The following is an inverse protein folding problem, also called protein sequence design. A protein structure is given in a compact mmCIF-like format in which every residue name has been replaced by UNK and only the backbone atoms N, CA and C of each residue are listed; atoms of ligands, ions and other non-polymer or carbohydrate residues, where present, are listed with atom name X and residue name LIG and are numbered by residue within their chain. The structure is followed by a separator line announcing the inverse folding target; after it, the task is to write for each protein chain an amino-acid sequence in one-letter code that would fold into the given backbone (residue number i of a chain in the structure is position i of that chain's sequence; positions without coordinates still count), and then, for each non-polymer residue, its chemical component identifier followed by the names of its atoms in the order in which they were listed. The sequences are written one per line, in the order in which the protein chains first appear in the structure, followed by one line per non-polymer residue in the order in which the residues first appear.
data_IF_446164859200
#
_entry.id   IF_446164859200
#
_cell.length_a   1.000
_cell.length_b   1.000
_cell.length_c   1.000
_cell.angle_alpha   90.00
_cell.angle_beta   90.00
_cell.angle_gamma   90.00
#
_symmetry.space_group_name_H-M   'P 1'
#
loop_
_entity.id
_entity.type
_entity.pdbx_description
1 polymer ?
#
# COMPACT_ATOMS: atom_id res chain seq x y z
N UNK A 1 -7.43 -0.84 3.98
CA UNK A 1 -8.91 -0.09 3.84
C UNK A 1 -8.86 -1.10 2.91
N UNK A 2 -9.30 -1.10 1.71
CA UNK A 2 -10.39 -1.26 0.81
C UNK A 2 -10.57 -2.65 0.99
N UNK A 3 -8.57 -3.84 1.51
CA UNK A 3 -9.45 -5.24 1.56
C UNK A 3 -10.32 -5.90 2.78
N UNK A 4 -10.03 -4.83 3.72
CA UNK A 4 -10.87 -5.03 5.11
C UNK A 4 -12.65 -4.96 4.92
N UNK A 5 -13.42 -4.32 4.11
CA UNK A 5 -14.65 -3.56 3.86
C UNK A 5 -15.23 -3.91 3.10
N UNK A 6 -14.64 -3.72 1.44
CA UNK A 6 -15.32 -4.51 0.46
C UNK A 6 -15.75 -6.09 0.84
N UNK A 7 -16.52 -6.69 0.42
CA UNK A 7 -17.28 -7.94 0.16
C UNK A 7 -16.95 -9.28 -0.65
N UNK A 8 -16.78 -8.06 -2.12
CA UNK A 8 -15.63 -9.12 -3.03
C UNK A 8 -14.31 -8.82 -3.24
N UNK A 9 -13.83 -9.45 -3.39
CA UNK A 9 -12.10 -9.79 -3.32
C UNK A 9 -11.76 -9.04 -4.33
N UNK A 10 -12.19 -9.28 -5.72
CA UNK A 10 -11.70 -9.09 -7.19
C UNK A 10 -12.15 -7.04 -7.07
N UNK A 11 -13.09 -6.62 -6.40
CA UNK A 11 -13.80 -5.38 -6.21
C UNK A 11 -12.54 -4.69 -5.28
N UNK A 12 -12.32 -5.17 -4.39
CA UNK A 12 -11.49 -4.56 -3.41
C UNK A 12 -9.61 -4.45 -4.09
N UNK A 13 -9.71 -5.18 -4.93
CA UNK A 13 -8.38 -5.43 -5.87
C UNK A 13 -8.34 -4.24 -7.01
N UNK A 14 -9.51 -4.87 -7.56
CA UNK A 14 -9.66 -3.49 -8.58
C UNK A 14 -9.63 -1.98 -7.55
N UNK A 15 -10.51 -1.46 -7.12
CA UNK A 15 -10.50 -0.24 -6.31
C UNK A 15 -9.02 -0.12 -5.76
N UNK A 16 -8.60 -0.59 -5.08
CA UNK A 16 -7.09 -0.29 -4.38
C UNK A 16 -6.23 0.35 -6.15
N UNK A 17 -6.09 -1.00 -6.89
CA UNK A 17 -5.16 -0.88 -8.20
C UNK A 17 -5.44 0.61 -9.13
N UNK A 18 -7.18 0.85 -9.33
CA UNK A 18 -7.71 1.76 -10.47
C UNK A 18 -7.43 3.19 -9.05
N UNK A 19 -7.68 3.28 -7.89
CA UNK A 19 -6.99 4.76 -7.44
C UNK A 19 -5.91 4.81 -7.01
N UNK A 20 -4.69 3.87 -7.48
CA UNK A 20 -3.13 4.17 -7.53
C UNK A 20 -3.16 4.77 -9.36
N UNK A 21 -3.48 3.85 -10.02
CA UNK A 21 -3.45 3.98 -11.44
C UNK A 21 -4.02 5.34 -11.65
N UNK A 22 -5.17 5.99 -11.34
CA UNK A 22 -5.34 7.31 -11.49
C UNK A 22 -4.68 8.39 -10.70
N UNK A 23 -3.97 8.00 -9.55
CA UNK A 23 -3.00 8.82 -8.78
C UNK A 23 -2.15 9.10 -9.46
N UNK A 24 -1.47 8.12 -10.13
CA UNK A 24 -0.24 7.57 -11.12
C UNK A 24 -0.38 8.75 -12.30
N UNK A 25 -1.53 8.60 -12.92
CA UNK A 25 -2.04 9.73 -14.26
C UNK A 25 -1.50 11.13 -13.82
N UNK A 26 -2.16 11.51 -12.59
CA UNK A 26 -2.33 12.42 -12.51
C UNK A 26 -0.86 13.44 -12.03
N UNK A 27 0.28 12.68 -11.47
CA UNK A 27 1.39 12.48 -11.52
C UNK A 27 1.95 12.71 -12.67
N UNK A 28 1.85 11.62 -12.92
CA UNK A 28 2.86 11.19 -14.46
C UNK A 28 2.83 13.00 -15.46
N UNK A 29 0.85 13.06 -15.59
CA UNK A 29 0.99 14.25 -16.38
C UNK A 29 1.79 15.42 -15.46
N UNK A 30 1.85 15.62 -14.52
CA UNK A 30 2.61 16.62 -13.83
C UNK A 30 3.98 16.78 -14.01
N UNK A 31 4.76 15.88 -14.09
CA UNK A 31 5.95 15.71 -13.97
C UNK A 31 7.03 14.88 -15.23
N UNK A 32 6.05 14.32 -15.75
CA UNK A 32 6.36 13.72 -17.23
C UNK A 32 6.70 14.24 -18.40
N UNK A 33 5.75 15.72 -18.25
CA UNK A 33 5.29 16.70 -19.54
C UNK A 33 3.97 16.37 -20.68
N UNK A 34 3.66 15.17 -20.05
CA UNK A 34 2.44 14.24 -21.19
C UNK A 34 2.09 13.32 -20.37
N UNK A 35 0.82 12.72 -21.09
CA UNK A 35 0.35 11.86 -20.38
C UNK A 35 0.58 10.21 -20.69
N UNK A 36 1.30 10.11 -18.94
CA UNK A 36 2.16 8.46 -19.48
C UNK A 36 1.33 7.57 -18.48
N UNK A 37 0.69 6.41 -19.52
CA UNK A 37 -0.44 5.45 -18.44
C UNK A 37 -0.12 4.89 -17.32
N UNK A 38 1.08 4.27 -17.43
CA UNK A 38 2.27 3.79 -16.64
C UNK A 38 3.92 4.67 -16.77
N UNK A 39 4.55 4.06 -15.84
CA UNK A 39 5.59 4.62 -15.47
C UNK A 39 6.57 3.59 -15.47
N UNK A 40 8.27 3.29 -15.98
CA UNK A 40 8.67 1.99 -15.73
C UNK A 40 9.25 1.93 -14.43
N UNK A 41 8.52 0.31 -14.45
CA UNK A 41 8.72 -0.43 -13.00
C UNK A 41 7.52 -0.61 -11.86
N UNK A 42 6.32 0.08 -12.85
CA UNK A 42 4.92 0.17 -12.33
C UNK A 42 4.32 -1.11 -11.82
N UNK A 43 4.55 -2.35 -12.29
CA UNK A 43 4.62 -3.45 -11.82
C UNK A 43 4.64 -4.05 -10.68
N UNK A 44 6.03 -3.38 -10.17
CA UNK A 44 6.17 -3.73 -8.68
C UNK A 44 5.60 -3.01 -7.91
N UNK A 45 4.84 -2.04 -8.23
CA UNK A 45 4.19 -1.02 -7.12
C UNK A 45 2.90 -1.78 -6.54
N UNK A 46 2.08 -1.76 -8.05
CA UNK A 46 1.17 -2.45 -7.94
C UNK A 46 0.52 -3.73 -7.59
N UNK A 47 1.69 -5.22 -7.76
CA UNK A 47 1.66 -6.12 -6.95
C UNK A 47 1.79 -6.22 -5.57
N UNK A 48 2.41 -5.01 -5.07
CA UNK A 48 2.85 -4.76 -3.74
C UNK A 48 1.32 -4.61 -3.42
N UNK A 49 0.42 -3.14 -3.92
CA UNK A 49 -0.69 -2.81 -3.61
C UNK A 49 -1.98 -4.14 -3.57
N UNK A 50 -1.59 -4.86 -4.33
CA UNK A 50 -3.17 -5.78 -4.31
C UNK A 50 -2.74 -6.66 -3.55
N UNK A 51 -1.11 -7.36 -3.29
CA UNK A 51 -0.93 -8.03 -1.86
C UNK A 51 -1.52 -7.98 -0.24
N UNK A 52 -0.94 -6.11 -0.31
CA UNK A 52 -0.98 -5.24 0.90
C UNK A 52 -2.61 -5.43 0.87
N UNK A 53 -3.65 -5.59 -0.34
CA UNK A 53 -4.83 -5.63 -0.31
C UNK A 53 -5.70 -6.86 0.38
N UNK A 54 -4.55 -7.90 0.54
CA UNK A 54 -4.85 -9.26 0.81
C UNK A 54 -4.85 -8.94 2.20
N UNK A 55 -3.71 -8.77 2.80
CA UNK A 55 -3.69 -8.44 4.14
C UNK A 55 -4.37 -7.85 4.50
N UNK A 56 -5.12 -6.49 4.24
CA UNK A 56 -6.19 -5.80 4.53
C UNK A 56 -7.24 -6.63 4.84
N UNK A 57 -7.48 -7.82 3.78
CA UNK A 57 -8.49 -8.72 4.29
C UNK A 57 -8.19 -10.07 5.19
N UNK A 58 -7.10 -9.93 5.73
CA UNK A 58 -7.27 -10.70 6.53
C UNK A 58 -7.79 -9.67 8.32
N UNK A 59 -7.08 -8.63 8.20
CA UNK A 59 -7.03 -7.62 9.34
C UNK A 59 -9.01 -7.43 9.37
N UNK A 60 -9.72 -7.03 8.22
CA UNK A 60 -11.13 -7.23 7.88
C UNK A 60 -11.78 -8.49 8.84
N UNK A 61 -11.69 -9.37 9.07
CA UNK A 61 -12.26 -10.55 9.79
C UNK A 61 -12.89 -10.42 10.28
N UNK A 62 -11.71 -9.56 11.38
CA UNK A 62 -11.50 -8.93 12.93
C UNK A 62 -11.06 -7.80 13.12
N UNK A 63 -11.67 -6.58 12.53
CA UNK A 63 -11.26 -5.23 13.05
C UNK A 63 -10.82 -5.10 14.25
N UNK A 64 -9.56 -4.98 15.40
CA UNK A 64 -8.77 -4.44 16.06
C UNK A 64 -8.01 -4.23 16.17
N UNK A 65 -7.88 -2.97 17.24
CA UNK A 65 -6.59 -2.20 17.11
C UNK A 65 -5.12 -2.64 17.07
N UNK A 66 -4.95 -4.36 17.72
CA UNK A 66 -3.93 -5.13 17.25
C UNK A 66 -3.89 -5.64 15.92
N UNK A 67 -4.68 -6.33 15.17
CA UNK A 67 -4.90 -6.39 13.66
C UNK A 67 -4.66 -5.09 13.34
N UNK A 68 -5.10 -3.95 13.29
CA UNK A 68 -4.81 -2.60 12.29
C UNK A 68 -3.23 -2.53 12.44
N UNK A 69 -2.74 -2.24 13.41
CA UNK A 69 -1.73 -1.83 13.93
C UNK A 69 -0.80 -3.19 13.19
N UNK A 70 -0.87 -4.62 13.25
CA UNK A 70 -0.65 -5.54 12.75
C UNK A 70 -0.51 -5.41 12.04
N UNK A 71 -1.24 -5.66 10.71
CA UNK A 71 -1.47 -5.32 9.26
C UNK A 71 -1.10 -4.41 8.78
N UNK A 72 -1.00 -2.96 9.21
CA UNK A 72 -0.59 -1.41 9.04
C UNK A 72 1.27 -1.82 9.22
N UNK A 73 2.13 -2.81 10.14
CA UNK A 73 3.62 -3.41 9.83
C UNK A 73 3.81 -3.98 8.55
N UNK A 74 2.92 -5.06 8.92
CA UNK A 74 3.33 -6.20 7.94
C UNK A 74 3.06 -5.35 6.00
N UNK A 75 2.26 -4.45 5.85
CA UNK A 75 2.07 -3.61 4.82
C UNK A 75 3.19 -2.89 4.51
N UNK A 76 3.84 -2.43 5.69
CA UNK A 76 4.92 -1.54 5.20
C UNK A 76 6.29 -1.98 5.31
N UNK A 77 6.35 -3.22 6.00
CA UNK A 77 7.37 -4.18 5.51
C UNK A 77 7.41 -4.74 3.99
N UNK A 78 6.14 -5.01 3.29
CA UNK A 78 5.93 -5.86 2.45
C UNK A 78 6.31 -4.96 1.58
N UNK A 79 5.59 -3.41 1.36
CA UNK A 79 6.04 -2.25 0.92
C UNK A 79 7.72 -1.97 0.35
N UNK A 80 8.08 -1.82 1.66
CA UNK A 80 9.64 -1.74 1.76
C UNK A 80 10.74 -2.61 1.19
N UNK A 81 10.11 -4.00 1.45
CA UNK A 81 11.13 -4.64 0.48
C UNK A 81 10.67 -5.45 -1.00
N UNK A 82 9.07 -5.31 -1.42
CA UNK A 82 9.17 -5.39 -2.68
C UNK A 82 9.61 -3.86 -3.53
N UNK A 83 9.18 -2.81 -3.36
CA UNK A 83 9.70 -1.71 -3.93
C UNK A 83 11.45 -1.29 -4.34
N UNK A 84 11.74 -1.65 -2.61
CA UNK A 84 13.40 -1.52 -2.99
C UNK A 84 13.88 -2.55 -4.10
N UNK A 85 13.09 -4.09 -4.03
CA UNK A 85 14.27 -4.93 -5.10
C UNK A 85 13.22 -4.02 -6.39
N UNK A 86 12.23 -3.55 -6.61
CA UNK A 86 12.32 -3.26 -7.57
C UNK A 86 13.39 -2.24 -8.31
N UNK A 87 13.80 -1.19 -7.17
CA UNK A 87 14.63 -0.26 -7.67
C UNK A 87 16.21 -1.34 -8.06
N UNK A 88 16.87 -1.88 -6.94
CA UNK A 88 18.21 -2.75 -7.31
C UNK A 88 17.67 -3.32 -8.75
N UNK A 89 16.79 -4.10 -9.04
CA UNK A 89 16.32 -4.89 -9.98
C UNK A 89 16.75 -3.67 -11.61
N UNK A 90 15.97 -2.81 -11.19
CA UNK A 90 16.09 -2.12 -12.37
C UNK A 90 17.75 -1.53 -12.77
N UNK A 91 18.72 -1.85 -12.04
CA UNK A 91 20.31 -1.72 -12.33
C UNK A 91 20.16 -0.16 -12.53
N UNK A 92 19.61 0.84 -12.86
CA UNK A 92 19.95 2.29 -12.96
C UNK A 92 20.89 3.12 -12.05
N UNK A 93 20.57 2.75 -10.28
CA UNK A 93 21.40 3.13 -9.33
C UNK A 93 21.99 2.35 -8.40
N UNK A 94 21.83 0.94 -8.68
CA UNK A 94 22.62 0.12 -7.94
C UNK A 94 23.08 -0.98 -9.09
N UNK A 95 24.33 -1.40 -9.06
CA UNK A 95 24.47 -2.67 -9.69
C UNK A 95 23.71 -3.77 -9.05
N UNK A 96 23.23 -4.60 -10.24
CA UNK A 96 22.91 -6.20 -9.88
C UNK A 96 23.65 -7.07 -9.14
N UNK A 97 24.35 -7.23 -8.49
CA UNK A 97 24.53 -8.21 -7.31
C UNK A 97 24.62 -7.76 -6.18
N UNK A 98 25.15 -8.79 -5.09
CA UNK A 98 24.67 -8.95 -3.76
C UNK A 98 24.82 -7.84 -3.06
N UNK A 99 26.55 -7.09 -3.51
CA UNK A 99 26.81 -5.63 -2.48
C UNK A 99 25.13 -4.88 -2.95
N UNK A 100 25.15 -4.66 -4.29
CA UNK A 100 24.59 -3.55 -4.97
C UNK A 100 23.05 -3.73 -3.88
N UNK A 101 22.45 -4.92 -3.59
CA UNK A 101 21.43 -5.36 -2.72
C UNK A 101 21.33 -4.42 -1.70
N UNK A 102 22.11 -4.88 -1.12
CA UNK A 102 23.01 -4.60 0.50
C UNK A 102 22.59 -3.03 0.55
N UNK A 103 23.50 -1.95 -0.26
CA UNK A 103 23.74 -0.86 -0.76
C UNK A 103 22.37 -0.15 -0.64
N UNK A 104 21.36 -0.49 -1.33
CA UNK A 104 20.26 -0.49 -1.97
C UNK A 104 18.95 0.02 -0.30
N UNK A 105 19.18 -1.23 0.11
CA UNK A 105 18.24 -1.28 1.39
C UNK A 105 18.88 -0.59 2.71
N UNK A 106 19.98 -0.33 2.36
CA UNK A 106 20.63 0.35 4.05
C UNK A 106 20.58 1.74 3.30
N UNK A 107 20.63 2.19 1.96
CA UNK A 107 20.33 3.93 1.82
C UNK A 107 18.16 3.50 2.11
N UNK A 108 17.56 2.71 2.07
CA UNK A 108 16.32 3.06 1.82
C UNK A 108 15.78 3.19 3.75
N UNK A 109 16.80 2.25 4.77
CA UNK A 109 16.06 2.63 6.01
C UNK A 109 15.86 4.33 6.56
N UNK A 110 16.34 4.99 6.30
CA UNK A 110 15.89 6.50 6.44
C UNK A 110 14.55 6.69 6.15
N UNK A 111 14.01 6.08 4.89
CA UNK A 111 12.45 6.53 4.36
C UNK A 111 11.78 5.79 4.99
N UNK A 112 11.56 4.78 5.51
CA UNK A 112 10.62 3.57 5.91
C UNK A 112 10.40 3.59 7.07
N UNK A 113 10.77 5.09 8.42
CA UNK A 113 10.09 5.25 9.33
C UNK A 113 9.16 6.19 8.63
N UNK A 114 9.26 6.85 7.57
CA UNK A 114 7.93 7.57 7.17
C UNK A 114 7.12 6.92 6.76
N UNK A 115 7.32 6.02 5.86
CA UNK A 115 5.87 4.91 5.38
C UNK A 115 5.48 4.35 6.76
N UNK A 116 6.05 4.02 7.83
CA UNK A 116 5.75 3.64 8.78
C UNK A 116 4.84 4.42 10.02
N UNK A 117 5.00 6.05 9.91
CA UNK A 117 4.19 6.89 10.84
C UNK A 117 2.99 6.73 9.87
N UNK A 118 3.09 7.40 8.35
CA UNK A 118 2.64 7.28 7.16
C UNK A 118 1.36 6.45 7.61
N UNK A 119 1.44 4.88 7.18
CA UNK A 119 0.91 3.73 7.53
C UNK A 119 0.20 3.56 8.65
N UNK A 120 0.66 3.97 9.47
CA UNK A 120 -0.03 3.99 11.24
C UNK A 120 -0.94 4.53 11.17
N UNK A 121 -0.64 6.08 10.94
CA UNK A 121 -1.56 7.25 11.01
C UNK A 121 -3.21 7.29 10.08
N UNK A 122 -3.14 7.21 8.66
CA UNK A 122 -3.83 6.59 8.23
C UNK A 122 -4.96 5.17 8.43
N UNK A 123 -4.03 3.99 8.96
CA UNK A 123 -5.05 3.19 9.24
C UNK A 123 -5.60 3.26 10.81
N UNK A 124 -5.25 4.18 11.45
CA UNK A 124 -6.34 4.88 13.06
C UNK A 124 -6.91 5.64 12.13
N UNK A 125 -7.01 6.19 11.20
CA UNK A 125 -7.94 7.46 11.05
C UNK A 125 -8.99 6.21 10.05
N UNK A 126 -8.42 6.04 9.20
CA UNK A 126 -9.75 5.52 8.19
C UNK A 126 -10.24 4.17 8.92
N UNK A 127 -9.84 3.45 9.79
CA UNK A 127 -10.13 2.32 10.29
C UNK A 127 -10.76 2.80 11.79
N UNK A 128 -10.29 3.74 12.28
CA UNK A 128 -11.05 4.16 13.93
C UNK A 128 -11.64 4.95 13.37
N UNK A 129 -11.88 6.13 12.52
CA UNK A 129 -12.82 6.66 11.86
C UNK A 129 -14.24 5.85 11.63
N UNK A 130 -14.01 5.04 10.89
CA UNK A 130 -15.31 4.06 10.32
C UNK A 130 -15.60 3.22 11.18
N UNK A 131 -14.83 2.73 11.93
CA UNK A 131 -15.62 1.86 13.21
C UNK A 131 -16.33 2.84 13.82
N UNK A 132 -16.03 4.09 14.35
CA UNK A 132 -16.66 5.09 15.18
C UNK A 132 -18.06 5.28 14.94
N UNK A 133 -17.99 5.38 12.82
CA UNK A 133 -19.27 5.63 12.34
C UNK A 133 -20.55 4.69 12.52
N UNK A 134 -19.89 3.21 12.41
CA UNK A 134 -20.38 2.17 12.48
C UNK A 134 -21.58 1.90 13.90
N UNK A 135 -21.03 2.79 14.93
CA UNK A 135 -21.78 2.32 16.21
C UNK A 135 -22.63 3.44 16.70
N UNK A 136 -22.63 4.84 15.40
CA UNK A 136 -23.73 5.65 15.22
C UNK A 136 -24.72 5.48 13.86
N UNK A 137 -24.35 5.01 12.57
CA UNK A 137 -25.05 4.75 11.96
C UNK A 137 -25.14 3.19 11.32
N UNK A 138 -26.98 2.61 11.87
CA UNK A 138 -26.51 1.46 11.79
C UNK A 138 -26.56 0.80 10.39
N UNK A 139 -26.81 1.79 9.35
CA UNK A 139 -27.18 1.45 7.90
C UNK A 139 -25.21 0.90 7.37
N UNK A 140 -24.46 1.50 8.27
CA UNK A 140 -23.18 1.03 7.93
C UNK A 140 -22.78 0.06 8.44
N UNK A 141 -23.07 -0.98 9.52
CA UNK A 141 -23.28 -2.00 10.55
C UNK A 141 -23.58 -3.63 9.48
N UNK A 142 -24.50 -3.18 8.33
CA UNK A 142 -25.04 -4.00 7.21
C UNK A 142 -23.77 -4.55 6.25
N UNK A 143 -22.99 -5.57 6.88
CA UNK A 143 -22.17 -5.73 5.51
C UNK A 143 -21.63 -6.90 6.26
N UNK A 144 -22.24 -7.74 6.64
CA UNK A 144 -21.25 -8.80 7.08
C UNK A 144 -21.75 -10.58 5.93
#
# INVERSE_FOLDING_TARGET
FCGAYFSNRLTSVVVTLASLWVSDLFINAMYMGGFVPFYEGFYWQYATFALITFIGGVVGRNVKPAMVVGGSLAASMLFFTVSNFGVWTSGLMYPVTPEGLAACYIAAIPFFGGTLAGDLFYSVLLFGGFELMKRKLPALAVAN
#
